data_IF_772670051661
#
_entry.id   IF_772670051661
#
_cell.length_a   1.000
_cell.length_b   1.000
_cell.length_c   1.000
_cell.angle_alpha   90.00
_cell.angle_beta   90.00
_cell.angle_gamma   90.00
#
_symmetry.space_group_name_H-M   'P 1'
#
loop_
_entity.id
_entity.type
_entity.pdbx_description
1 polymer ?
#
# COMPACT_ATOMS: atom_id res chain seq x y z
N UNK A 1 -7.22 -14.20 13.68
CA UNK A 1 -9.17 -14.92 13.81
C UNK A 1 -9.64 -13.67 15.13
N UNK A 2 -9.24 -14.20 15.89
CA UNK A 2 -10.15 -13.37 17.00
C UNK A 2 -9.97 -11.98 16.63
N UNK A 3 -8.78 -11.04 16.70
CA UNK A 3 -8.78 -9.67 16.54
C UNK A 3 -9.60 -9.40 15.20
N UNK A 4 -9.74 -10.33 14.46
CA UNK A 4 -10.45 -9.49 13.13
C UNK A 4 -12.31 -10.12 12.99
N UNK A 5 -12.68 -10.81 14.22
CA UNK A 5 -13.85 -10.84 15.08
C UNK A 5 -14.54 -9.93 16.27
N UNK A 6 -13.18 -9.23 16.68
CA UNK A 6 -13.37 -8.04 17.89
C UNK A 6 -13.59 -6.98 16.90
N UNK A 7 -12.89 -6.06 16.05
CA UNK A 7 -12.91 -5.25 14.36
C UNK A 7 -14.36 -5.44 14.05
N UNK A 8 -14.92 -6.52 13.51
CA UNK A 8 -16.32 -6.85 13.26
C UNK A 8 -17.74 -6.47 14.23
N UNK A 9 -17.36 -6.84 15.40
CA UNK A 9 -18.19 -5.96 16.31
C UNK A 9 -17.85 -4.62 16.46
N UNK A 10 -16.53 -4.19 16.69
CA UNK A 10 -16.58 -2.94 16.76
C UNK A 10 -17.03 -2.06 15.82
N UNK A 11 -16.58 -2.13 14.63
CA UNK A 11 -17.14 -1.62 13.53
C UNK A 11 -18.72 -1.62 13.45
N UNK A 12 -19.46 -2.56 13.65
CA UNK A 12 -21.09 -2.86 13.93
C UNK A 12 -21.53 -1.59 14.68
N UNK A 13 -21.17 -1.88 15.68
CA UNK A 13 -21.58 -1.10 17.08
C UNK A 13 -21.04 0.59 16.74
N UNK A 14 -20.24 1.22 16.21
CA UNK A 14 -19.47 2.29 16.13
C UNK A 14 -20.38 2.63 14.77
N UNK A 15 -20.44 2.26 13.74
CA UNK A 15 -21.30 2.86 12.71
C UNK A 15 -22.64 2.44 12.98
N UNK A 16 -23.31 1.85 13.63
CA UNK A 16 -24.82 1.98 14.59
C UNK A 16 -25.03 3.43 14.87
N UNK A 17 -24.24 3.81 15.37
CA UNK A 17 -23.99 5.16 16.19
C UNK A 17 -23.70 6.28 15.44
N UNK A 18 -23.15 6.24 14.53
CA UNK A 18 -22.88 7.30 13.05
C UNK A 18 -24.62 7.56 12.27
N UNK A 19 -24.62 9.07 12.22
CA UNK A 19 -26.24 9.17 11.53
C UNK A 19 -25.91 8.18 9.70
N UNK A 20 -26.89 7.83 9.03
CA UNK A 20 -25.81 7.49 7.56
C UNK A 20 -25.68 8.66 6.86
N UNK A 21 -24.29 8.09 6.28
CA UNK A 21 -22.99 8.58 5.55
C UNK A 21 -23.78 8.91 4.24
N UNK A 22 -23.25 9.69 3.53
CA UNK A 22 -23.64 9.53 1.93
C UNK A 22 -22.43 8.99 0.92
N UNK A 23 -21.15 9.51 1.81
CA UNK A 23 -19.62 9.01 1.38
C UNK A 23 -19.19 8.42 2.02
N UNK A 24 -18.43 7.25 2.10
CA UNK A 24 -17.42 6.93 2.80
C UNK A 24 -15.91 7.02 2.01
N UNK A 25 -15.07 7.16 2.91
CA UNK A 25 -13.30 7.01 2.32
C UNK A 25 -13.07 6.19 3.16
N UNK A 26 -11.79 5.20 3.13
CA UNK A 26 -10.92 4.12 3.75
C UNK A 26 -9.82 4.36 3.07
N UNK A 27 -8.56 3.43 3.70
CA UNK A 27 -6.99 2.78 3.49
C UNK A 27 -7.71 1.75 2.96
N UNK A 28 -7.27 1.33 1.72
CA UNK A 28 -7.48 0.19 1.10
C UNK A 28 -6.19 -0.66 1.06
N UNK A 29 -5.79 -1.74 1.98
CA UNK A 29 -4.65 -2.13 1.99
C UNK A 29 -4.33 -3.54 2.22
N UNK A 30 -6.20 -4.45 1.46
CA UNK A 30 -6.38 -6.24 1.38
C UNK A 30 -6.61 -6.69 2.75
N UNK A 31 -6.42 -5.78 3.58
CA UNK A 31 -6.01 -6.47 5.49
C UNK A 31 -8.09 -6.91 5.47
N UNK A 32 -7.58 -8.43 6.59
CA UNK A 32 -8.83 -9.01 6.91
C UNK A 32 -9.95 -8.11 7.85
N UNK A 33 -9.41 -7.20 8.13
CA UNK A 33 -10.29 -6.20 8.91
C UNK A 33 -11.41 -5.49 7.78
N UNK A 34 -11.05 -4.85 6.98
CA UNK A 34 -11.78 -3.83 5.83
C UNK A 34 -12.98 -5.13 5.55
N UNK A 35 -13.20 -6.19 5.32
CA UNK A 35 -13.78 -7.03 5.13
C UNK A 35 -15.50 -6.86 5.93
N UNK A 36 -15.06 -6.78 7.75
CA UNK A 36 -15.66 -6.38 8.67
C UNK A 36 -16.32 -4.55 8.48
N UNK A 37 -15.30 -4.46 8.21
CA UNK A 37 -15.98 -2.57 7.93
C UNK A 37 -16.41 -2.66 6.79
N UNK A 38 -16.52 -2.96 5.65
CA UNK A 38 -17.55 -3.11 4.43
C UNK A 38 -18.61 -3.59 4.87
N UNK A 39 -18.96 -4.60 4.84
CA UNK A 39 -20.36 -5.15 6.14
C UNK A 39 -20.86 -4.53 6.89
N UNK A 40 -19.97 -3.87 7.82
CA UNK A 40 -21.09 -3.27 8.76
C UNK A 40 -21.30 -1.61 8.48
N UNK A 41 -20.71 -0.98 7.49
CA UNK A 41 -21.07 0.01 6.50
C UNK A 41 -22.53 -0.35 6.09
N UNK A 42 -22.25 -1.96 4.82
CA UNK A 42 -23.74 -1.97 4.36
C UNK A 42 -24.80 -1.95 5.23
N UNK A 43 -24.48 -3.00 6.06
CA UNK A 43 -25.64 -3.17 7.36
C UNK A 43 -26.53 -1.69 8.12
N UNK A 44 -25.73 -1.09 7.83
CA UNK A 44 -26.32 0.18 8.61
C UNK A 44 -27.08 1.56 7.79
N UNK A 45 -26.96 0.99 6.80
CA UNK A 45 -27.64 1.59 5.16
C UNK A 45 -26.34 3.18 4.96
N UNK A 46 -24.99 2.54 5.65
CA UNK A 46 -24.60 3.87 4.57
C UNK A 46 -24.59 3.64 3.38
N UNK A 47 -23.84 5.10 2.68
CA UNK A 47 -24.03 5.84 1.04
C UNK A 47 -22.72 5.17 0.69
N UNK A 48 -22.12 5.41 -0.74
CA UNK A 48 -21.14 4.83 -1.49
C UNK A 48 -19.83 4.80 -0.07
N UNK A 49 -19.27 4.00 -0.89
CA UNK A 49 -17.74 3.99 -0.01
C UNK A 49 -16.63 3.01 -0.69
N UNK A 50 -15.97 4.31 -0.58
CA UNK A 50 -14.58 4.36 -1.72
C UNK A 50 -13.48 3.53 -0.79
N UNK A 51 -12.97 2.41 -1.43
CA UNK A 51 -11.31 2.13 -0.66
C UNK A 51 -10.67 3.03 -1.54
N UNK A 52 -9.15 3.44 -0.59
CA UNK A 52 -8.20 4.23 -1.70
C UNK A 52 -6.89 3.49 -1.22
N UNK A 53 -6.58 2.62 -2.60
CA UNK A 53 -4.47 2.55 -2.09
C UNK A 53 -4.28 3.19 -2.18
N UNK A 54 -3.54 3.47 -0.87
CA UNK A 54 -2.13 4.32 -0.53
C UNK A 54 -0.80 3.88 -1.44
N UNK A 55 -0.71 2.59 -0.82
CA UNK A 55 0.68 1.46 -0.97
C UNK A 55 0.50 1.03 -2.56
N UNK A 56 2.26 0.82 -3.03
CA UNK A 56 2.21 0.30 -3.96
C UNK A 56 1.02 -1.32 -4.07
N UNK A 57 1.07 -1.59 -5.31
CA UNK A 57 0.72 -2.79 -5.32
C UNK A 57 1.73 -3.46 -5.66
N UNK A 58 2.22 -4.67 -4.68
CA UNK A 58 3.45 -5.49 -4.73
C UNK A 58 3.26 -6.73 -5.80
N UNK A 59 3.80 -7.20 -6.54
CA UNK A 59 3.84 -8.72 -7.27
C UNK A 59 3.98 -9.91 -5.76
N UNK A 60 3.06 -10.60 -5.90
CA UNK A 60 3.44 -11.44 -4.95
C UNK A 60 2.16 -11.03 -3.89
N UNK A 61 1.42 -10.20 -3.92
CA UNK A 61 0.71 -9.63 -2.68
C UNK A 61 -0.77 -10.13 -2.48
N UNK A 62 -0.29 -11.16 -2.17
CA UNK A 62 -1.70 -12.61 -2.02
C UNK A 62 -3.13 -10.97 -1.60
N UNK A 63 -3.38 -10.44 -0.68
CA UNK A 63 -4.56 -9.63 -0.32
C UNK A 63 -5.00 -9.15 -1.34
N UNK A 64 -4.57 -8.70 -2.78
CA UNK A 64 -4.88 -7.97 -3.97
C UNK A 64 -5.20 -8.79 -5.09
N UNK A 65 -5.23 -10.62 -4.82
CA UNK A 65 -5.15 -11.58 -5.78
C UNK A 65 -6.37 -12.04 -5.08
N UNK A 66 -7.60 -11.91 -5.48
CA UNK A 66 -8.67 -13.15 -5.02
C UNK A 66 -8.88 -13.56 -6.21
N UNK A 67 -9.75 -15.29 -6.30
CA UNK A 67 -10.62 -15.86 -7.17
C UNK A 67 -11.56 -15.29 -7.73
N UNK A 68 -11.60 -15.03 -8.67
CA UNK A 68 -12.55 -14.31 -9.53
C UNK A 68 -14.35 -14.51 -9.13
N UNK A 69 -14.39 -15.81 -8.62
CA UNK A 69 -15.17 -16.32 -7.89
C UNK A 69 -16.52 -15.64 -7.46
N UNK A 70 -14.98 -15.30 -6.24
CA UNK A 70 -15.47 -14.33 -5.15
C UNK A 70 -15.58 -13.25 -4.76
N UNK A 71 -15.06 -12.18 -6.18
CA UNK A 71 -15.24 -11.07 -6.56
C UNK A 71 -16.62 -10.72 -7.24
N UNK A 72 -17.46 -11.93 -7.60
CA UNK A 72 -18.37 -11.65 -8.71
C UNK A 72 -19.32 -11.20 -7.30
N UNK A 73 -20.07 -9.86 -7.13
CA UNK A 73 -20.90 -9.58 -6.39
C UNK A 73 -22.34 -10.21 -6.46
N UNK A 74 -22.22 -11.44 -7.39
CA UNK A 74 -24.11 -11.91 -7.84
C UNK A 74 -23.46 -13.35 -7.14
N UNK A 75 -22.84 -13.80 -6.72
CA UNK A 75 -22.59 -15.11 -6.39
C UNK A 75 -22.67 -15.52 -5.06
N UNK A 76 -22.71 -17.21 -4.30
CA UNK A 76 -23.61 -17.56 -3.25
C UNK A 76 -23.18 -16.78 -2.07
N UNK A 77 -21.88 -16.22 -2.54
CA UNK A 77 -20.99 -15.90 -1.00
C UNK A 77 -20.34 -14.84 -1.76
N UNK A 78 -20.49 -13.83 -2.05
CA UNK A 78 -19.53 -12.66 -2.10
C UNK A 78 -18.98 -11.96 -1.37
N UNK A 79 -17.78 -11.97 -2.15
CA UNK A 79 -16.56 -11.51 -0.63
C UNK A 79 -16.81 -9.68 -0.68
N UNK A 80 -17.11 -9.13 0.28
CA UNK A 80 -17.49 -7.45 1.07
C UNK A 80 -16.75 -6.93 0.22
N UNK A 81 -17.15 -5.89 -0.77
CA UNK A 81 -16.36 -4.74 -1.54
C UNK A 81 -17.00 -3.07 -1.38
N UNK A 82 -15.88 -2.60 -1.44
CA UNK A 82 -16.45 -0.80 -1.71
C UNK A 82 -17.21 -0.99 -2.54
N UNK A 83 -17.89 0.33 -3.34
CA UNK A 83 -18.26 0.29 -4.11
C UNK A 83 -17.39 0.83 -5.54
N UNK A 84 -16.30 1.52 -4.81
CA UNK A 84 -14.84 1.54 -5.86
C UNK A 84 -13.88 1.35 -4.75
N UNK A 85 -12.16 1.48 -5.70
CA UNK A 85 -11.22 1.34 -5.81
C UNK A 85 -10.72 2.06 -6.07
N UNK A 86 -9.69 2.95 -5.85
CA UNK A 86 -9.05 4.06 -6.10
C UNK A 86 -7.89 3.83 -5.99
N UNK A 87 -7.62 3.66 -7.22
CA UNK A 87 -5.79 2.86 -7.29
C UNK A 87 -4.67 4.01 -7.84
N UNK A 88 -3.62 3.49 -7.04
CA UNK A 88 -2.46 4.29 -7.28
C UNK A 88 -1.95 4.34 -9.18
N UNK A 89 -3.02 4.88 -10.26
CA UNK A 89 -1.93 4.93 -11.21
C UNK A 89 -2.32 3.95 -12.18
N UNK A 90 -1.74 3.95 -13.50
CA UNK A 90 -1.81 2.77 -14.49
C UNK A 90 -1.30 1.45 -14.38
N UNK A 91 0.03 1.66 -13.56
CA UNK A 91 0.30 0.53 -13.14
C UNK A 91 -0.13 -0.41 -12.46
N UNK A 92 -0.42 0.09 -11.05
CA UNK A 92 -1.60 -0.60 -9.67
C UNK A 92 -3.13 -0.97 -10.89
N UNK A 93 -3.34 -0.38 -11.56
CA UNK A 93 -4.45 -0.51 -12.04
C UNK A 93 -4.31 -1.57 -12.98
N UNK A 94 -3.28 -1.78 -13.54
CA UNK A 94 -3.32 -3.23 -14.67
C UNK A 94 -3.28 -4.14 -13.51
N UNK A 95 -2.32 -4.24 -12.78
CA UNK A 95 -2.09 -5.44 -11.16
C UNK A 95 -3.58 -5.57 -11.09
N UNK A 96 -4.31 -4.48 -10.69
CA UNK A 96 -5.56 -5.05 -10.27
C UNK A 96 -6.83 -5.90 -11.41
N UNK A 97 -6.33 -5.46 -12.54
CA UNK A 97 -6.90 -6.16 -13.50
C UNK A 97 -6.67 -7.61 -13.58
N UNK A 98 -5.16 -7.72 -13.60
CA UNK A 98 -4.37 -9.48 -13.77
C UNK A 98 -4.85 -10.02 -12.74
N UNK A 99 -4.83 -9.60 -11.73
CA UNK A 99 -5.67 -10.27 -10.40
C UNK A 99 -7.03 -10.68 -9.94
N UNK A 100 -7.98 -10.33 -11.16
CA UNK A 100 -9.62 -10.25 -11.70
C UNK A 100 -10.10 -9.49 -11.10
N UNK A 101 -9.64 -8.56 -10.67
CA UNK A 101 -10.79 -7.66 -9.79
C UNK A 101 -11.53 -6.85 -11.29
N UNK A 102 -13.02 -6.14 -11.28
CA UNK A 102 -13.77 -6.02 -12.35
C UNK A 102 -13.05 -4.98 -12.67
N UNK A 103 -13.35 -4.29 -13.31
CA UNK A 103 -12.99 -2.95 -14.43
C UNK A 103 -13.55 -1.68 -13.69
N UNK A 104 -14.95 -1.95 -13.46
CA UNK A 104 -16.01 -1.03 -13.18
C UNK A 104 -15.99 -0.62 -11.75
N UNK A 105 -15.19 -1.33 -10.94
CA UNK A 105 -15.39 -1.00 -9.30
C UNK A 105 -13.55 0.04 -9.31
N UNK A 106 -12.77 -0.09 -10.61
CA UNK A 106 -11.08 0.16 -10.39
C UNK A 106 -11.34 1.87 -10.79
N UNK A 107 -11.05 2.89 -9.97
CA UNK A 107 -11.22 4.29 -10.34
C UNK A 107 -9.33 4.47 -10.27
N UNK A 108 -8.79 5.31 -11.48
CA UNK A 108 -7.31 5.65 -11.60
C UNK A 108 -7.08 6.76 -10.89
N UNK A 109 -6.44 6.83 -9.81
CA UNK A 109 -6.36 8.34 -9.39
C UNK A 109 -4.70 8.46 -9.35
N UNK A 110 -3.91 9.74 -8.99
CA UNK A 110 -2.79 10.06 -8.74
C UNK A 110 -2.51 8.98 -7.19
N UNK A 111 -1.19 8.80 -7.45
CA UNK A 111 -0.76 8.38 -6.05
C UNK A 111 -0.50 9.26 -5.21
N UNK A 112 -1.45 9.69 -4.49
CA UNK A 112 -1.95 11.11 -3.34
C UNK A 112 -0.40 11.05 -2.11
N UNK A 113 -0.27 10.00 -2.48
CA UNK A 113 1.42 10.33 -1.35
C UNK A 113 2.21 10.80 -1.72
N UNK A 114 2.43 10.89 -3.07
CA UNK A 114 3.57 11.07 -3.79
C UNK A 114 3.44 12.53 -4.38
N UNK A 115 2.20 13.40 -4.01
CA UNK A 115 1.25 14.75 -5.23
C UNK A 115 3.31 15.81 -4.86
N UNK A 116 3.59 15.53 -3.30
CA UNK A 116 4.42 16.89 -3.44
C UNK A 116 6.18 16.39 -4.08
N UNK A 117 5.98 15.24 -4.83
CA UNK A 117 7.12 14.86 -5.61
C UNK A 117 6.96 15.90 -7.71
N UNK A 118 5.81 16.22 -7.46
CA UNK A 118 5.37 17.27 -8.55
C UNK A 118 5.75 18.14 -8.57
N UNK A 119 5.97 18.77 -7.04
CA UNK A 119 6.34 19.95 -7.13
C UNK A 119 8.12 20.34 -6.47
N UNK A 120 8.76 19.18 -6.71
CA UNK A 120 10.34 19.33 -6.84
C UNK A 120 10.45 19.46 -8.17
N UNK A 121 10.90 20.92 -8.24
CA UNK A 121 12.01 21.29 -9.47
C UNK A 121 12.90 20.14 -9.57
N UNK A 122 12.50 19.74 -11.27
CA UNK A 122 14.27 18.96 -11.48
C UNK A 122 15.35 19.66 -11.81
N UNK A 123 15.64 19.65 -10.13
CA UNK A 123 17.52 19.76 -9.94
C UNK A 123 18.05 18.29 -10.66
N UNK A 124 17.93 18.22 -12.15
CA UNK A 124 19.02 17.33 -12.38
C UNK A 124 20.20 17.56 -12.03
N UNK A 125 20.53 16.59 -10.57
CA UNK A 125 21.97 16.77 -10.73
C UNK A 125 22.63 16.26 -11.80
N UNK A 126 23.36 17.21 -12.24
CA UNK A 126 24.20 17.19 -13.38
C UNK A 126 24.83 15.68 -13.35
N UNK A 127 25.71 14.59 -14.34
CA UNK A 127 25.79 13.42 -13.99
C UNK A 127 27.35 13.70 -12.80
N UNK A 128 27.26 13.47 -11.85
CA UNK A 128 28.31 12.94 -11.12
C UNK A 128 29.64 12.66 -11.94
N UNK A 129 30.71 13.25 -11.91
CA UNK A 129 31.41 12.61 -12.57
C UNK A 129 32.17 11.58 -12.04
N UNK A 130 32.79 10.98 -12.98
CA UNK A 130 33.23 9.26 -12.50
C UNK A 130 34.12 8.99 -11.45
N UNK A 131 34.83 10.17 -11.54
CA UNK A 131 36.02 10.69 -10.92
C UNK A 131 36.01 11.35 -9.71
N UNK A 132 35.07 11.59 -8.71
CA UNK A 132 34.81 11.64 -7.85
C UNK A 132 34.48 11.08 -6.70
N UNK A 133 34.44 11.36 -5.39
CA UNK A 133 34.15 10.54 -4.34
C UNK A 133 32.49 10.05 -4.37
N UNK A 134 32.22 8.67 -4.51
CA UNK A 134 31.11 8.09 -5.06
C UNK A 134 30.23 8.31 -3.20
N UNK A 135 29.24 8.53 -3.14
CA UNK A 135 28.71 8.91 -1.91
C UNK A 135 26.92 7.61 -1.95
N UNK A 136 27.17 6.91 -1.20
CA UNK A 136 26.27 5.60 -0.98
C UNK A 136 25.21 6.04 -0.11
N UNK A 137 23.65 6.43 0.20
CA UNK A 137 23.02 6.15 0.89
C UNK A 137 22.46 4.97 0.96
N UNK A 138 22.45 4.47 2.20
CA UNK A 138 21.92 3.29 2.51
C UNK A 138 20.84 3.22 3.60
N UNK A 139 19.63 2.53 3.07
CA UNK A 139 18.32 2.82 3.63
C UNK A 139 18.26 1.76 4.88
N UNK A 140 18.18 1.89 6.01
CA UNK A 140 17.45 0.69 6.83
C UNK A 140 16.11 0.38 6.32
N UNK A 141 15.93 -1.02 7.03
CA UNK A 141 14.12 -1.29 6.80
C UNK A 141 14.09 -1.53 8.11
N UNK A 142 12.33 -1.54 7.96
CA UNK A 142 11.76 -2.20 9.24
C UNK A 142 12.30 -3.51 9.92
N UNK A 143 12.54 -4.04 9.45
CA UNK A 143 13.32 -5.50 10.10
C UNK A 143 14.09 -5.31 10.55
N UNK A 144 15.31 -5.82 11.90
CA UNK A 144 16.26 -5.34 12.24
C UNK A 144 17.29 -6.46 11.72
N UNK A 145 16.88 -7.12 11.35
CA UNK A 145 17.09 -8.66 10.76
C UNK A 145 17.97 -8.24 9.60
N UNK A 146 16.77 -7.60 8.98
CA UNK A 146 17.25 -7.43 7.13
C UNK A 146 18.45 -6.30 7.64
N UNK A 147 18.29 -5.36 8.61
CA UNK A 147 18.77 -4.20 8.22
C UNK A 147 20.42 -4.68 8.72
N UNK A 148 20.66 -5.62 9.92
CA UNK A 148 21.59 -6.31 10.51
C UNK A 148 22.03 -6.94 9.00
N UNK A 149 21.72 -7.24 8.39
CA UNK A 149 22.64 -8.37 7.43
C UNK A 149 22.98 -7.28 6.23
N UNK A 150 22.39 -5.90 5.62
CA UNK A 150 22.75 -4.42 5.20
C UNK A 150 24.01 -4.67 5.60
N UNK A 151 24.58 -4.26 7.18
CA UNK A 151 25.38 -3.67 7.46
C UNK A 151 26.80 -4.08 7.64
N UNK A 152 25.64 -6.28 7.44
CA UNK A 152 27.37 -6.79 7.82
C UNK A 152 27.74 -7.11 6.24
N UNK A 153 26.82 -6.74 5.06
CA UNK A 153 27.36 -6.79 3.75
C UNK A 153 28.42 -5.42 3.60
N UNK A 154 27.73 -4.09 4.00
CA UNK A 154 28.36 -3.23 3.89
C UNK A 154 29.67 -3.19 4.26
N UNK A 155 30.00 -3.61 5.62
CA UNK A 155 31.75 -4.05 6.50
C UNK A 155 32.19 -4.68 5.60
N UNK A 156 31.82 -5.98 4.94
CA UNK A 156 32.50 -6.57 3.67
C UNK A 156 33.07 -5.79 2.98
N UNK A 157 31.91 -5.23 1.99
CA UNK A 157 32.55 -4.18 1.24
C UNK A 157 33.98 -3.20 1.48
N UNK A 158 33.64 -2.44 2.68
CA UNK A 158 34.32 -1.55 2.93
C UNK A 158 35.82 -1.94 3.31
N UNK A 159 36.30 -3.39 3.46
CA UNK A 159 37.37 -3.95 3.37
C UNK A 159 37.97 -3.98 1.84
N UNK A 160 37.28 -4.14 0.95
CA UNK A 160 37.52 -4.57 -0.21
C UNK A 160 37.71 -3.61 -1.22
N UNK A 161 37.07 -2.19 -0.93
CA UNK A 161 36.95 -1.36 -1.86
C UNK A 161 37.98 -0.31 -1.73
N UNK A 162 38.17 0.34 -2.51
CA UNK A 162 39.52 1.58 -3.08
C UNK A 162 38.72 2.84 -1.75
N UNK A 163 39.67 3.46 -1.84
CA UNK A 163 39.71 5.10 -1.32
C UNK A 163 38.80 6.08 -1.86
N UNK A 164 38.18 6.20 -1.21
CA UNK A 164 36.95 7.27 -1.97
C UNK A 164 35.16 6.84 -1.97
N UNK A 165 34.71 5.98 -1.30
CA UNK A 165 33.60 5.81 -1.36
C UNK A 165 32.93 5.63 0.13
N UNK A 166 31.66 6.74 0.28
CA UNK A 166 31.42 7.51 1.51
C UNK A 166 30.28 6.67 1.55
N UNK A 167 30.04 6.04 2.79
CA UNK A 167 28.57 5.50 3.23
C UNK A 167 27.70 6.31 4.43
N UNK A 168 26.39 6.72 4.06
CA UNK A 168 25.63 6.87 4.27
C UNK A 168 24.41 6.70 5.17
N UNK A 169 24.16 6.12 6.22
CA UNK A 169 23.42 5.14 7.06
C UNK A 169 22.03 6.00 7.67
N UNK A 170 21.37 5.90 6.46
CA UNK A 170 19.26 6.48 7.43
C UNK A 170 18.96 5.18 7.97
N UNK A 171 19.12 4.63 9.05
CA UNK A 171 17.70 3.77 9.92
C UNK A 171 16.50 4.17 9.60
N UNK A 172 15.53 3.39 9.62
CA UNK A 172 14.33 3.17 9.68
C UNK A 172 13.65 3.86 10.68
N UNK A 173 12.61 4.93 10.71
CA UNK A 173 12.00 5.21 12.27
C UNK A 173 11.38 4.67 12.64
N UNK A 174 11.73 4.30 13.76
CA UNK A 174 10.89 3.28 14.60
C UNK A 174 9.21 3.64 14.94
#
# INVERSE_FOLDING_TARGET
AVSNLLMAELFSEALSEVPPQRLGLYLYEGKGWELAFISAWRRNGHGRLVGVAHAMTRFWFLPYFHDARVLKREGAHPMPQPDEIAVNGPMAMKAYLEGGWPREILVECEALRYLHLGNIQENRSKPIPFNQDLRVLVLGEHDPVTTNEILKLLRSLSTSTADGIQHWLKPHPA
#
